data_IF_738079485761
#
_entry.id   IF_738079485761
#
_cell.length_a   1.000
_cell.length_b   1.000
_cell.length_c   1.000
_cell.angle_alpha   90.00
_cell.angle_beta   90.00
_cell.angle_gamma   90.00
#
_symmetry.space_group_name_H-M   'P 1'
#
loop_
_entity.id
_entity.type
_entity.pdbx_description
1 polymer ?
#
# COMPACT_ATOMS: atom_id res chain seq x y z
N UNK A 1 7.46 -25.78 16.66
CA UNK A 1 8.44 -26.54 16.41
C UNK A 1 9.66 -25.36 16.53
N UNK A 2 10.56 -25.32 17.39
CA UNK A 2 11.75 -24.21 18.16
C UNK A 2 12.82 -24.79 16.60
N UNK A 3 13.10 -23.14 16.16
CA UNK A 3 14.22 -23.52 15.00
C UNK A 3 15.21 -22.65 15.68
N UNK A 4 16.26 -23.02 16.02
CA UNK A 4 17.59 -22.39 16.43
C UNK A 4 18.21 -21.57 15.38
N UNK A 5 18.36 -20.06 15.47
CA UNK A 5 19.57 -19.96 14.64
C UNK A 5 20.87 -20.16 14.89
N UNK A 6 21.53 -20.71 13.96
CA UNK A 6 22.93 -20.73 13.68
C UNK A 6 24.23 -19.26 13.53
N UNK A 7 25.27 -19.14 14.39
CA UNK A 7 26.00 -18.13 14.27
C UNK A 7 27.09 -18.98 13.18
N UNK A 8 27.30 -17.97 12.07
CA UNK A 8 28.23 -17.52 11.50
C UNK A 8 29.88 -16.74 11.80
N UNK A 9 30.71 -16.69 12.49
CA UNK A 9 31.81 -15.81 13.06
C UNK A 9 32.13 -15.36 11.86
N UNK A 10 32.66 -14.32 11.51
CA UNK A 10 33.62 -13.93 10.41
C UNK A 10 34.83 -12.58 11.58
N UNK A 11 35.88 -13.45 11.16
CA UNK A 11 37.04 -12.60 11.87
C UNK A 11 37.52 -10.78 11.56
N UNK A 12 37.12 -10.12 12.81
CA UNK A 12 37.88 -8.59 12.46
C UNK A 12 39.34 -8.78 12.39
N UNK A 13 40.11 -8.31 11.68
CA UNK A 13 41.51 -7.79 11.75
C UNK A 13 41.50 -6.32 11.31
N UNK A 14 41.98 -5.61 12.69
CA UNK A 14 42.05 -4.12 12.24
C UNK A 14 43.46 -3.93 11.91
N UNK A 15 43.97 -2.58 11.44
CA UNK A 15 44.78 -1.33 11.31
C UNK A 15 44.51 -0.22 11.31
N UNK A 16 44.48 0.56 12.18
CA UNK A 16 44.52 2.25 12.82
C UNK A 16 45.95 2.81 11.96
N UNK A 17 45.64 4.15 11.56
CA UNK A 17 46.55 5.18 11.36
C UNK A 17 46.00 6.06 11.23
N UNK A 18 46.02 6.80 12.49
CA UNK A 18 45.85 8.31 12.05
C UNK A 18 46.82 9.06 12.01
N UNK A 19 46.74 10.07 11.48
CA UNK A 19 47.83 11.10 10.81
C UNK A 19 46.91 12.76 10.34
N UNK A 20 46.92 13.41 11.96
CA UNK A 20 46.59 14.99 10.71
C UNK A 20 47.68 15.50 10.90
N UNK A 21 47.40 16.57 9.99
CA UNK A 21 48.15 18.03 9.36
C UNK A 21 47.22 18.72 9.43
N UNK A 22 47.29 19.69 9.96
CA UNK A 22 46.71 21.15 9.48
C UNK A 22 47.76 22.03 9.24
N UNK A 23 47.22 22.55 8.02
CA UNK A 23 47.63 24.36 7.50
C UNK A 23 46.62 25.22 6.93
N UNK A 24 46.66 26.11 7.61
CA UNK A 24 46.32 27.25 7.29
C UNK A 24 47.19 28.20 6.21
N UNK A 25 46.59 28.79 5.18
CA UNK A 25 46.55 30.18 5.38
C UNK A 25 46.05 30.32 3.88
N UNK A 26 45.63 32.03 3.82
CA UNK A 26 44.95 32.67 2.98
C UNK A 26 45.03 33.30 1.45
N UNK A 27 44.57 33.57 0.80
CA UNK A 27 44.01 34.59 -0.13
C UNK A 27 42.98 34.86 -1.18
N UNK A 28 42.33 35.78 -1.01
CA UNK A 28 41.77 36.89 -2.27
C UNK A 28 40.13 36.21 -2.69
N UNK A 29 39.57 36.63 -1.71
CA UNK A 29 37.92 37.07 -2.30
C UNK A 29 37.73 38.17 -3.17
N UNK A 30 36.97 38.19 -4.18
CA UNK A 30 36.50 39.49 -5.37
C UNK A 30 35.48 38.75 -5.19
N UNK A 31 34.36 40.20 -5.04
CA UNK A 31 33.19 40.14 -4.90
C UNK A 31 32.34 40.22 -6.39
N UNK A 32 31.22 39.30 -6.05
CA UNK A 32 30.30 39.21 -7.34
C UNK A 32 28.66 38.78 -6.59
N UNK A 33 28.12 39.71 -6.47
CA UNK A 33 26.59 39.71 -5.51
C UNK A 33 25.77 38.70 -6.65
N UNK A 34 24.89 37.31 -6.02
CA UNK A 34 23.95 36.72 -6.59
C UNK A 34 22.52 36.76 -5.43
N UNK A 35 21.45 36.90 -5.46
CA UNK A 35 20.44 37.36 -4.33
C UNK A 35 20.45 36.43 -3.44
N UNK A 36 19.82 36.82 -2.49
CA UNK A 36 19.56 36.47 -1.39
C UNK A 36 18.14 36.04 -1.03
N UNK A 37 18.19 34.49 -1.67
CA UNK A 37 16.77 33.24 -1.12
C UNK A 37 16.56 33.30 0.21
N UNK A 38 15.84 34.46 1.05
CA UNK A 38 15.79 34.30 1.93
C UNK A 38 14.62 32.89 1.97
N UNK A 39 15.25 31.74 2.73
CA UNK A 39 14.96 30.65 3.01
C UNK A 39 15.04 31.03 4.75
N UNK A 40 14.05 31.35 4.81
CA UNK A 40 13.73 31.49 6.08
C UNK A 40 12.94 30.09 6.63
N UNK A 41 13.32 29.12 6.80
CA UNK A 41 12.69 27.82 7.56
C UNK A 41 13.29 28.30 9.21
N UNK A 42 12.80 28.83 9.66
CA UNK A 42 12.29 28.87 11.40
C UNK A 42 12.90 27.02 11.32
N UNK A 43 14.21 26.92 12.27
CA UNK A 43 14.53 25.54 12.82
C UNK A 43 13.48 25.43 13.41
N UNK A 44 12.41 24.54 13.53
CA UNK A 44 11.63 24.02 14.43
C UNK A 44 12.51 22.49 14.63
N UNK A 45 12.20 21.80 15.89
CA UNK A 45 12.43 20.60 16.10
C UNK A 45 12.10 19.81 15.11
N UNK A 46 13.17 19.01 14.77
CA UNK A 46 12.89 17.71 13.57
C UNK A 46 11.90 16.85 14.16
N UNK A 47 10.39 16.76 13.14
CA UNK A 47 9.50 15.30 13.54
C UNK A 47 10.02 14.11 13.29
N UNK A 48 10.15 13.72 14.44
CA UNK A 48 9.72 12.14 14.28
C UNK A 48 8.93 11.21 14.15
N UNK A 49 8.80 10.34 12.78
CA UNK A 49 7.79 9.74 12.46
C UNK A 49 8.08 8.52 12.06
N UNK A 50 7.47 7.63 12.89
CA UNK A 50 7.94 5.91 12.52
C UNK A 50 6.78 5.77 11.42
N UNK A 51 7.05 4.82 10.66
CA UNK A 51 6.59 3.88 9.44
C UNK A 51 6.32 2.41 10.03
N UNK A 52 4.96 1.83 10.41
CA UNK A 52 4.73 0.28 10.48
C UNK A 52 4.32 0.08 9.34
N UNK A 53 5.36 -1.18 8.96
CA UNK A 53 5.39 -1.63 7.64
C UNK A 53 5.41 -3.68 7.79
N UNK A 54 4.63 -4.25 7.32
CA UNK A 54 4.53 -5.62 7.22
C UNK A 54 5.42 -6.07 6.87
N UNK A 55 5.11 -6.19 5.34
CA UNK A 55 6.28 -6.72 4.66
C UNK A 55 7.24 -5.56 3.74
N UNK A 56 8.23 -5.28 4.22
CA UNK A 56 9.51 -4.14 4.10
C UNK A 56 10.13 -3.90 2.84
N UNK A 57 10.15 -5.40 2.25
CA UNK A 57 10.67 -6.11 1.15
C UNK A 57 10.25 -5.59 -0.34
N UNK A 58 8.85 -5.75 -0.09
CA UNK A 58 8.20 -5.85 -1.72
C UNK A 58 8.50 -4.54 -2.52
N UNK A 59 8.20 -4.36 -3.47
CA UNK A 59 8.39 -2.92 -4.94
C UNK A 59 7.71 -1.96 -4.20
N UNK A 60 6.29 -2.31 -4.07
CA UNK A 60 5.29 -1.32 -3.55
C UNK A 60 6.20 -0.44 -2.10
N UNK A 61 6.24 -1.21 -1.34
CA UNK A 61 6.88 -0.89 0.00
C UNK A 61 8.07 0.04 -0.21
N UNK A 62 9.18 -0.55 -0.91
CA UNK A 62 10.69 0.11 -1.25
C UNK A 62 9.90 1.52 -2.31
N UNK A 63 9.11 1.51 -3.23
CA UNK A 63 8.51 2.46 -3.72
C UNK A 63 8.05 3.76 -2.33
N UNK A 64 6.93 3.38 -2.13
CA UNK A 64 6.75 4.07 -0.74
C UNK A 64 8.18 4.64 0.54
N UNK A 65 8.75 3.62 0.77
CA UNK A 65 9.91 4.21 1.23
C UNK A 65 10.68 4.80 0.52
N UNK A 66 11.16 5.34 -0.86
CA UNK A 66 12.13 5.86 -1.30
C UNK A 66 11.34 7.16 -1.29
N UNK A 67 10.03 7.44 -1.85
CA UNK A 67 9.45 8.38 -1.69
C UNK A 67 9.73 9.35 -0.45
N UNK A 68 8.96 8.68 0.67
CA UNK A 68 9.56 9.26 1.68
C UNK A 68 10.93 9.80 2.43
N UNK A 69 11.87 9.14 2.22
CA UNK A 69 13.58 8.96 2.50
C UNK A 69 14.05 9.77 1.44
N UNK A 70 13.59 10.06 0.55
CA UNK A 70 14.46 10.58 -0.98
C UNK A 70 14.09 11.57 -1.36
N UNK A 71 12.37 12.18 -0.96
CA UNK A 71 12.00 13.26 -1.88
C UNK A 71 11.09 13.52 -0.29
N UNK A 72 10.79 13.31 0.83
CA UNK A 72 10.26 13.79 1.45
C UNK A 72 11.07 14.63 2.50
N UNK A 73 12.08 13.77 3.06
CA UNK A 73 12.99 13.78 3.96
C UNK A 73 13.76 15.12 3.38
N UNK A 74 14.09 15.49 1.94
CA UNK A 74 14.97 16.53 1.46
C UNK A 74 14.42 17.71 1.21
N UNK A 75 12.60 17.50 1.55
CA UNK A 75 12.14 18.65 1.55
C UNK A 75 11.28 19.58 2.76
N UNK A 76 11.10 18.30 4.02
CA UNK A 76 10.63 18.02 5.21
C UNK A 76 11.35 18.34 5.87
N UNK A 77 11.31 19.08 7.31
CA UNK A 77 12.64 18.79 8.35
C UNK A 77 12.19 17.52 9.28
N UNK A 78 11.90 16.29 8.55
CA UNK A 78 11.49 14.89 9.32
C UNK A 78 12.64 13.99 8.98
N UNK A 79 12.15 13.24 10.54
CA UNK A 79 12.80 11.99 10.22
C UNK A 79 11.97 10.85 10.20
N UNK A 80 12.52 9.63 9.56
CA UNK A 80 11.19 8.67 9.63
C UNK A 80 11.93 7.13 10.29
N UNK A 81 11.73 6.67 10.62
CA UNK A 81 12.23 5.08 11.23
C UNK A 81 11.06 3.94 10.93
N UNK A 82 12.05 2.85 10.17
CA UNK A 82 10.74 1.61 9.79
C UNK A 82 10.93 1.21 10.32
N UNK A 83 9.57 -0.21 10.78
CA UNK A 83 9.57 -0.90 11.77
C UNK A 83 10.39 -1.95 10.48
N UNK A 84 11.21 -3.33 11.27
CA UNK A 84 11.53 -4.64 10.59
C UNK A 84 10.24 -4.95 9.53
N UNK A 85 10.19 -6.46 9.04
CA UNK A 85 9.42 -6.94 8.50
C UNK A 85 8.49 -7.68 9.93
N UNK A 86 7.29 -7.75 9.52
CA UNK A 86 6.07 -8.26 10.89
C UNK A 86 5.70 -9.20 10.24
N UNK A 87 5.72 -10.77 11.26
CA UNK A 87 4.85 -11.74 10.67
C UNK A 87 3.69 -11.78 11.31
N UNK A 88 3.24 -11.09 12.14
CA UNK A 88 1.91 -10.93 12.98
C UNK A 88 1.69 -10.22 13.29
N UNK A 89 0.74 -9.61 14.32
CA UNK A 89 -0.03 -8.39 14.86
C UNK A 89 0.89 -8.66 16.06
N UNK A 90 1.19 -9.64 16.83
CA UNK A 90 2.29 -10.02 17.91
C UNK A 90 3.34 -9.07 17.73
N UNK A 91 3.84 -9.21 16.30
CA UNK A 91 5.03 -7.96 15.60
C UNK A 91 4.71 -7.13 15.64
N UNK A 92 3.94 -6.45 15.45
CA UNK A 92 3.41 -5.00 15.04
C UNK A 92 3.03 -4.37 16.29
N UNK A 93 2.81 -4.57 17.55
CA UNK A 93 2.76 -4.40 18.68
C UNK A 93 4.01 -4.11 19.46
N UNK A 94 4.90 -5.16 18.74
CA UNK A 94 5.96 -4.85 19.66
C UNK A 94 6.83 -3.42 18.99
N UNK A 95 7.02 -3.76 17.95
CA UNK A 95 7.20 -2.15 16.83
C UNK A 95 6.69 -1.23 17.34
N UNK A 96 5.36 -1.01 17.71
CA UNK A 96 4.91 0.06 18.31
C UNK A 96 5.23 0.47 19.82
N UNK A 97 5.72 -0.65 20.51
CA UNK A 97 6.23 0.18 21.85
C UNK A 97 7.49 0.53 21.36
N UNK A 98 8.24 -0.38 20.97
CA UNK A 98 9.63 0.16 20.59
C UNK A 98 9.84 1.78 19.49
N UNK A 99 8.87 2.26 19.23
CA UNK A 99 8.73 3.35 18.13
C UNK A 99 7.96 4.12 19.45
N UNK A 100 6.79 4.21 20.42
CA UNK A 100 6.61 4.91 21.45
C UNK A 100 8.01 5.29 22.57
N UNK A 101 8.95 4.14 22.56
CA UNK A 101 10.08 4.20 23.43
C UNK A 101 11.28 4.97 23.11
N UNK A 102 11.16 5.16 20.96
CA UNK A 102 12.07 5.81 20.46
C UNK A 102 12.11 7.39 20.59
N UNK A 103 10.57 7.58 20.86
CA UNK A 103 10.62 9.03 21.39
C UNK A 103 9.67 9.68 19.73
N UNK A 104 8.98 8.71 18.79
CA UNK A 104 8.68 8.81 17.33
C UNK A 104 7.14 9.97 18.23
N UNK A 105 6.63 10.57 17.36
CA UNK A 105 6.00 11.65 17.97
C UNK A 105 4.39 11.45 16.83
N UNK A 106 4.68 10.52 15.96
CA UNK A 106 3.59 10.05 15.00
C UNK A 106 4.49 8.50 14.67
N UNK A 107 3.13 8.01 13.60
CA UNK A 107 2.88 6.83 13.47
C UNK A 107 2.52 6.60 12.14
N UNK A 108 2.87 6.09 10.91
CA UNK A 108 2.23 6.00 9.82
C UNK A 108 2.42 4.45 9.34
N UNK A 109 0.81 3.75 9.32
CA UNK A 109 0.82 2.57 9.22
C UNK A 109 0.47 2.20 8.13
N UNK A 110 1.00 0.85 7.57
CA UNK A 110 0.93 0.20 6.30
C UNK A 110 0.03 -1.24 6.82
N UNK A 111 0.43 -1.57 8.08
CA UNK A 111 -0.14 -2.15 8.63
C UNK A 111 -1.10 -2.77 9.29
N UNK A 112 -1.81 -3.66 9.07
CA UNK A 112 -3.09 -4.42 9.59
C UNK A 112 -3.45 -5.68 10.53
N UNK A 113 -2.53 -6.09 10.59
CA UNK A 113 -2.96 -7.10 11.55
C UNK A 113 -3.43 -7.23 12.72
N UNK A 114 -3.49 -6.08 13.57
CA UNK A 114 -4.37 -6.13 14.79
C UNK A 114 -4.28 -4.13 14.89
N UNK A 115 -5.15 -3.46 13.89
CA UNK A 115 -5.77 -1.98 14.23
C UNK A 115 -6.27 -1.21 15.09
N UNK A 116 -7.12 -2.14 15.84
CA UNK A 116 -7.47 -1.52 17.17
C UNK A 116 -6.53 -1.57 18.27
N UNK A 117 -5.61 -2.60 18.05
CA UNK A 117 -4.57 -2.86 19.57
C UNK A 117 -3.74 -1.44 19.01
N UNK A 118 -3.55 -1.21 17.92
CA UNK A 118 -2.25 -0.19 17.47
C UNK A 118 -2.61 1.29 17.61
N UNK A 119 -4.52 1.55 17.61
CA UNK A 119 -4.73 2.91 18.01
C UNK A 119 -5.13 3.12 19.36
N UNK A 120 -5.49 2.27 20.17
CA UNK A 120 -5.57 2.16 21.72
C UNK A 120 -3.89 2.42 22.18
N UNK A 121 -2.45 1.90 21.15
CA UNK A 121 -1.53 2.43 22.35
C UNK A 121 -0.85 3.25 21.77
N UNK A 122 -1.32 3.92 20.45
CA UNK A 122 -0.66 5.40 19.82
C UNK A 122 -1.75 6.16 21.04
N UNK A 123 -3.07 6.32 21.41
CA UNK A 123 -4.03 7.56 22.07
C UNK A 123 -3.43 7.22 23.48
N UNK A 124 -2.75 6.38 24.58
CA UNK A 124 -2.48 5.45 25.57
C UNK A 124 -1.17 6.90 25.94
N UNK A 125 -0.08 6.66 25.05
CA UNK A 125 1.29 6.99 24.60
C UNK A 125 0.93 8.65 24.14
N UNK A 126 0.38 9.28 24.07
CA UNK A 126 -0.38 10.81 23.41
C UNK A 126 1.04 10.66 21.93
N UNK A 127 0.77 9.87 20.79
CA UNK A 127 1.04 9.52 19.76
C UNK A 127 0.36 9.69 18.39
N UNK A 128 0.31 10.55 17.47
CA UNK A 128 -0.67 10.38 16.34
C UNK A 128 -0.22 9.08 15.48
N UNK A 129 -1.35 8.72 15.19
CA UNK A 129 -1.48 7.42 14.26
C UNK A 129 -1.95 7.61 13.30
N UNK A 130 -1.70 7.30 12.20
CA UNK A 130 -2.10 7.24 10.82
C UNK A 130 -2.09 6.38 9.89
N UNK A 131 -3.61 5.78 9.01
CA UNK A 131 -3.39 4.65 8.43
C UNK A 131 -3.14 5.17 6.95
N UNK A 132 -2.17 4.76 6.22
CA UNK A 132 -1.94 4.76 4.83
C UNK A 132 -2.21 3.73 4.05
N UNK A 133 -2.96 3.98 2.84
CA UNK A 133 -3.37 3.23 1.75
C UNK A 133 -4.15 2.03 2.24
N UNK A 134 -5.20 2.29 2.88
CA UNK A 134 -6.47 1.32 3.57
C UNK A 134 -6.82 2.39 4.40
N UNK A 135 -8.25 1.53 4.82
CA UNK A 135 -9.25 2.48 6.14
C UNK A 135 -9.38 1.35 7.13
N UNK A 136 -10.46 1.55 7.73
CA UNK A 136 -10.89 0.79 8.44
C UNK A 136 -12.43 0.23 8.29
N UNK A 137 -12.76 -0.45 8.90
CA UNK A 137 -14.28 -1.19 9.14
C UNK A 137 -15.20 0.05 9.45
N UNK A 138 -16.28 0.36 8.77
CA UNK A 138 -17.39 1.47 9.55
C UNK A 138 -17.69 1.20 11.15
N UNK A 139 -17.43 -0.51 11.62
CA UNK A 139 -17.46 -0.30 12.99
C UNK A 139 -16.08 0.06 13.78
N UNK A 140 -14.83 -0.63 13.36
CA UNK A 140 -13.80 0.51 14.06
C UNK A 140 -13.75 1.93 13.93
N UNK A 141 -14.04 2.62 12.67
CA UNK A 141 -13.89 4.29 12.30
C UNK A 141 -15.08 4.50 13.86
N UNK A 142 -16.48 4.10 13.55
CA UNK A 142 -17.40 4.76 14.80
C UNK A 142 -16.98 4.73 16.17
N UNK A 143 -15.80 3.49 16.57
CA UNK A 143 -14.42 3.01 17.60
C UNK A 143 -14.08 4.33 18.06
N UNK A 144 -12.69 4.67 17.21
CA UNK A 144 -11.72 5.07 17.20
C UNK A 144 -12.05 6.80 16.56
N UNK A 145 -13.17 7.04 15.93
CA UNK A 145 -12.91 8.12 15.23
C UNK A 145 -12.52 9.88 15.68
N UNK A 146 -13.06 9.65 17.65
CA UNK A 146 -13.07 10.27 18.53
C UNK A 146 -11.69 10.61 19.05
N UNK A 147 -11.08 9.51 18.61
CA UNK A 147 -9.15 9.72 19.48
C UNK A 147 -8.86 10.95 18.85
N UNK A 148 -7.81 11.75 19.76
CA UNK A 148 -7.37 12.97 19.99
C UNK A 148 -6.16 12.84 19.01
N UNK A 149 -5.63 11.77 19.18
CA UNK A 149 -4.12 11.26 18.44
C UNK A 149 -4.77 10.38 17.07
N UNK A 150 -5.54 10.01 16.70
CA UNK A 150 -6.17 9.20 15.69
C UNK A 150 -6.02 10.58 14.34
N UNK A 151 -5.12 10.59 13.66
CA UNK A 151 -5.07 11.48 12.53
C UNK A 151 -6.36 11.07 11.89
N UNK A 152 -6.10 9.70 11.32
CA UNK A 152 -6.98 9.48 10.53
C UNK A 152 -6.84 8.08 9.43
N UNK A 153 -7.54 7.55 8.57
CA UNK A 153 -6.74 7.12 7.29
C UNK A 153 -7.01 7.49 5.71
N UNK A 154 -6.31 7.41 4.82
CA UNK A 154 -6.41 7.84 3.49
C UNK A 154 -5.90 6.54 2.44
N UNK A 155 -6.65 6.29 1.98
CA UNK A 155 -6.26 5.07 0.93
C UNK A 155 -7.38 4.05 0.43
N UNK A 156 -7.71 3.14 0.06
CA UNK A 156 -8.67 2.58 -0.95
C UNK A 156 -10.05 2.30 0.30
N UNK A 157 -10.86 2.87 -0.04
CA UNK A 157 -12.17 2.50 0.75
C UNK A 157 -12.37 0.48 0.73
N UNK A 158 -13.33 0.35 1.59
CA UNK A 158 -13.85 -1.13 1.06
C UNK A 158 -14.67 -0.99 -0.20
N UNK A 159 -15.52 0.07 -0.07
CA UNK A 159 -16.20 -0.06 -1.95
C UNK A 159 -15.35 0.33 -2.99
N UNK A 160 -14.05 0.70 -2.95
CA UNK A 160 -12.88 1.46 -4.04
C UNK A 160 -12.34 -0.16 -4.04
N UNK A 161 -12.16 -0.90 -2.98
CA UNK A 161 -11.55 -2.44 -2.53
C UNK A 161 -12.16 -3.56 -3.66
N UNK A 162 -13.63 -3.29 -3.43
CA UNK A 162 -14.72 -4.38 -4.00
C UNK A 162 -14.88 -3.43 -5.69
N UNK A 163 -14.63 -2.30 -5.81
CA UNK A 163 -14.37 -2.15 -7.30
C UNK A 163 -13.34 -2.35 -8.13
N UNK A 164 -12.36 -2.17 -7.40
CA UNK A 164 -11.54 -2.50 -8.48
C UNK A 164 -11.51 -4.38 -8.52
N UNK A 165 -12.01 -4.95 -7.46
CA UNK A 165 -11.81 -6.60 -7.95
C UNK A 165 -12.88 -6.60 -9.07
N UNK A 166 -13.94 -6.06 -8.97
CA UNK A 166 -15.22 -6.38 -9.98
C UNK A 166 -15.29 -5.57 -11.94
N UNK A 167 -14.32 -4.52 -11.41
CA UNK A 167 -13.68 -4.02 -12.67
C UNK A 167 -12.70 -4.82 -13.39
N UNK A 168 -11.66 -5.29 -13.02
CA UNK A 168 -10.89 -6.38 -13.20
C UNK A 168 -11.60 -7.65 -13.90
N UNK A 169 -12.06 -7.88 -12.95
CA UNK A 169 -12.95 -9.49 -13.40
C UNK A 169 -13.76 -8.96 -14.54
N UNK A 170 -14.61 -8.16 -14.92
CA UNK A 170 -15.57 -7.31 -15.76
C UNK A 170 -14.34 -7.12 -17.34
N UNK A 171 -13.28 -6.30 -16.86
CA UNK A 171 -12.71 -6.32 -17.95
C UNK A 171 -12.03 -7.72 -19.47
N UNK A 172 -11.76 -8.93 -18.22
CA UNK A 172 -11.53 -9.92 -18.74
C UNK A 172 -12.90 -10.66 -19.31
N UNK A 173 -14.39 -10.86 -18.33
CA UNK A 173 -15.64 -10.99 -19.11
C UNK A 173 -15.62 -10.23 -20.84
N UNK A 174 -15.59 -9.09 -20.38
CA UNK A 174 -15.50 -8.09 -21.73
C UNK A 174 -14.70 -8.24 -22.87
N UNK A 175 -13.54 -9.14 -22.94
CA UNK A 175 -12.55 -9.69 -23.60
C UNK A 175 -12.78 -11.17 -23.56
N UNK A 176 -14.09 -11.47 -23.61
CA UNK A 176 -14.88 -12.93 -23.74
C UNK A 176 -13.82 -13.82 -23.19
N UNK A 177 -13.15 -13.83 -22.05
CA UNK A 177 -12.63 -14.86 -21.27
C UNK A 177 -13.53 -15.84 -20.90
N UNK A 178 -13.27 -17.23 -20.43
CA UNK A 178 -14.18 -17.53 -19.59
C UNK A 178 -13.50 -19.03 -18.67
N UNK A 179 -12.38 -19.11 -18.66
CA UNK A 179 -11.81 -19.85 -17.37
C UNK A 179 -10.74 -18.80 -16.64
N UNK A 180 -11.21 -18.89 -15.42
CA UNK A 180 -10.28 -18.32 -14.25
C UNK A 180 -9.62 -18.80 -13.59
N UNK A 181 -8.64 -18.38 -12.68
CA UNK A 181 -8.13 -18.82 -11.57
C UNK A 181 -8.19 -17.70 -10.75
N UNK A 182 -8.87 -17.82 -9.39
CA UNK A 182 -8.51 -16.68 -8.37
C UNK A 182 -6.92 -17.08 -7.66
N UNK A 183 -6.15 -15.49 -7.31
CA UNK A 183 -5.32 -15.54 -6.51
C UNK A 183 -5.69 -14.68 -5.41
N UNK A 184 -6.76 -15.16 -4.19
CA UNK A 184 -7.52 -14.29 -2.83
C UNK A 184 -5.98 -13.81 -2.05
N UNK A 185 -4.67 -13.90 -2.17
CA UNK A 185 -3.85 -13.05 -1.50
C UNK A 185 -4.33 -13.35 0.26
N UNK A 186 -4.57 -12.26 1.06
CA UNK A 186 -4.59 -12.35 2.65
C UNK A 186 -5.96 -12.90 2.91
N UNK A 187 -6.91 -13.51 1.57
CA UNK A 187 -8.16 -13.85 2.39
C UNK A 187 -8.11 -15.02 3.92
N UNK A 188 -7.13 -15.92 4.21
CA UNK A 188 -7.15 -16.63 5.40
C UNK A 188 -6.46 -15.95 6.31
N UNK A 189 -5.96 -14.68 5.90
CA UNK A 189 -5.63 -13.69 8.09
C UNK A 189 -6.54 -12.91 8.15
N UNK A 190 -7.97 -12.90 7.06
CA UNK A 190 -8.68 -11.76 7.49
C UNK A 190 -8.48 -10.39 7.12
N UNK A 191 -7.59 -10.57 6.01
CA UNK A 191 -7.40 -8.90 5.31
C UNK A 191 -8.54 -7.97 4.32
N UNK A 192 -9.43 -7.19 4.82
CA UNK A 192 -10.74 -6.95 4.75
C UNK A 192 -10.51 -6.31 2.89
N UNK A 193 -9.40 -5.60 2.69
CA UNK A 193 -9.41 -5.53 1.16
C UNK A 193 -9.40 -6.65 0.59
N UNK A 194 -8.23 -7.56 0.27
CA UNK A 194 -8.71 -8.94 -0.57
C UNK A 194 -9.80 -9.82 -0.09
N UNK A 195 -10.55 -9.42 0.95
CA UNK A 195 -11.82 -10.25 0.88
C UNK A 195 -12.68 -9.33 -0.11
N UNK A 196 -12.56 -8.00 0.02
CA UNK A 196 -13.56 -7.24 -0.88
C UNK A 196 -13.33 -7.32 -1.87
N UNK A 197 -11.96 -7.15 -2.48
CA UNK A 197 -11.44 -7.22 -4.19
C UNK A 197 -12.21 -8.61 -4.73
N UNK A 198 -11.68 -9.72 -3.92
CA UNK A 198 -12.13 -11.43 -4.33
C UNK A 198 -14.03 -11.69 -4.41
N UNK A 199 -14.52 -10.88 -3.40
CA UNK A 199 -15.90 -11.05 -3.31
C UNK A 199 -16.14 -10.02 -4.87
N UNK A 200 -15.80 -9.35 -5.01
CA UNK A 200 -16.33 -7.97 -6.31
C UNK A 200 -15.73 -9.13 -7.75
N UNK A 201 -14.40 -10.05 -7.97
CA UNK A 201 -14.26 -10.56 -9.29
C UNK A 201 -15.37 -11.45 -8.89
N UNK A 202 -16.00 -11.99 -7.48
CA UNK A 202 -17.18 -13.28 -7.99
C UNK A 202 -18.44 -12.76 -8.59
N UNK A 203 -18.93 -11.44 -7.58
CA UNK A 203 -20.09 -10.60 -7.83
C UNK A 203 -19.90 -10.13 -9.76
N UNK A 204 -18.76 -9.89 -10.23
CA UNK A 204 -18.72 -9.36 -11.39
C UNK A 204 -18.87 -10.80 -12.08
N UNK A 205 -18.77 -11.67 -11.56
CA UNK A 205 -18.57 -13.50 -12.77
C UNK A 205 -20.15 -13.67 -12.78
N UNK A 206 -21.05 -13.22 -11.60
CA UNK A 206 -21.89 -13.58 -10.43
C UNK A 206 -23.44 -13.04 -11.59
N UNK A 207 -22.84 -11.90 -12.58
CA UNK A 207 -23.60 -11.26 -13.47
C UNK A 207 -24.50 -11.75 -14.57
N UNK A 208 -23.20 -12.76 -14.48
CA UNK A 208 -23.76 -14.14 -15.89
C UNK A 208 -25.02 -14.47 -15.11
N UNK A 209 -26.07 -14.70 -15.77
CA UNK A 209 -27.49 -15.38 -15.52
C UNK A 209 -27.57 -16.80 -14.58
N UNK A 210 -26.30 -17.50 -15.41
CA UNK A 210 -26.17 -19.33 -14.49
C UNK A 210 -25.19 -19.17 -14.06
N UNK A 211 -24.26 -17.70 -13.53
CA UNK A 211 -23.12 -17.98 -12.29
C UNK A 211 -23.57 -17.51 -10.88
N UNK A 212 -23.39 -18.49 -9.63
CA UNK A 212 -23.28 -17.71 -8.86
C UNK A 212 -22.16 -18.67 -7.97
N UNK A 213 -21.98 -18.33 -6.84
CA UNK A 213 -20.92 -18.40 -5.11
C UNK A 213 -22.09 -18.45 -4.43
N UNK A 214 -21.83 -20.04 -3.89
CA UNK A 214 -22.46 -20.26 -2.50
C UNK A 214 -24.01 -20.52 -3.16
N UNK A 215 -24.19 -20.35 -4.16
CA UNK A 215 -26.04 -20.27 -4.76
C UNK A 215 -26.65 -18.35 -4.08
N UNK A 216 -25.56 -17.79 -4.28
CA UNK A 216 -25.96 -16.52 -4.65
C UNK A 216 -25.30 -15.44 -5.50
N UNK A 217 -25.40 -14.53 -6.13
CA UNK A 217 -24.68 -13.48 -6.68
C UNK A 217 -24.87 -11.93 -6.16
N UNK A 218 -25.42 -11.75 -4.99
CA UNK A 218 -25.03 -10.70 -4.22
C UNK A 218 -24.09 -10.51 -3.40
N UNK A 219 -23.48 -9.27 -3.55
CA UNK A 219 -22.31 -9.14 -3.17
C UNK A 219 -21.91 -9.00 -1.60
N UNK A 220 -22.84 -8.74 -0.95
CA UNK A 220 -22.65 -8.97 0.81
C UNK A 220 -22.97 -10.49 0.74
N UNK A 221 -24.12 -11.36 0.50
CA UNK A 221 -23.67 -12.63 0.54
C UNK A 221 -22.73 -12.96 0.38
N UNK A 222 -21.95 -12.86 -0.99
CA UNK A 222 -20.75 -13.63 -1.17
C UNK A 222 -19.67 -13.00 0.03
N UNK A 223 -19.19 -11.58 -0.04
CA UNK A 223 -18.26 -11.18 1.20
C UNK A 223 -19.18 -12.16 2.53
N UNK A 224 -19.76 -12.11 2.96
CA UNK A 224 -20.36 -13.06 4.25
C UNK A 224 -19.56 -14.54 4.12
N UNK A 225 -20.01 -14.92 3.11
CA UNK A 225 -19.58 -16.21 2.57
C UNK A 225 -18.18 -16.60 2.33
N UNK A 226 -17.56 -15.75 1.90
CA UNK A 226 -15.96 -16.12 2.07
C UNK A 226 -15.38 -15.17 3.53
N UNK A 227 -15.67 -14.37 4.07
CA UNK A 227 -15.72 -14.06 5.24
C UNK A 227 -15.93 -15.95 6.77
N UNK A 228 -17.18 -16.21 5.96
CA UNK A 228 -17.63 -17.46 7.10
C UNK A 228 -16.65 -18.66 6.85
N UNK A 229 -15.91 -18.55 5.76
CA UNK A 229 -15.25 -20.00 5.27
C UNK A 229 -14.06 -19.51 5.66
N UNK A 230 -13.53 -18.22 5.73
CA UNK A 230 -11.91 -18.11 5.59
C UNK A 230 -11.38 -18.45 4.74
N UNK A 231 -11.68 -18.42 2.90
CA UNK A 231 -10.82 -19.45 2.38
C UNK A 231 -11.79 -19.20 0.85
N UNK A 232 -12.12 -19.57 -0.05
CA UNK A 232 -12.87 -19.99 -1.38
C UNK A 232 -12.73 -21.26 -1.84
N UNK A 233 -13.90 -21.82 -2.06
CA UNK A 233 -14.06 -23.24 -1.97
C UNK A 233 -14.90 -22.97 -3.97
N UNK A 234 -14.30 -24.36 -4.53
CA UNK A 234 -14.21 -24.00 -5.71
C UNK A 234 -15.34 -24.96 -6.01
N UNK A 235 -16.13 -25.91 -5.46
CA UNK A 235 -17.25 -26.55 -5.43
C UNK A 235 -18.29 -25.17 -4.98
N UNK A 236 -18.24 -24.57 -4.53
CA UNK A 236 -19.31 -23.29 -4.50
C UNK A 236 -19.70 -22.42 -5.56
N UNK A 237 -18.75 -22.36 -6.47
CA UNK A 237 -18.19 -21.81 -8.07
C UNK A 237 -19.80 -22.85 -8.85
N UNK A 238 -20.74 -22.21 -9.21
CA UNK A 238 -21.95 -22.54 -10.11
C UNK A 238 -22.04 -21.87 -11.26
N UNK A 239 -21.78 -22.43 -12.53
CA UNK A 239 -21.77 -21.56 -13.94
C UNK A 239 -21.90 -22.14 -14.76
N UNK A 240 -22.66 -22.17 -15.76
CA UNK A 240 -22.94 -22.72 -17.77
C UNK A 240 -21.75 -22.05 -18.89
N UNK A 241 -21.51 -21.27 -18.11
CA UNK A 241 -20.62 -20.29 -18.98
C UNK A 241 -19.57 -20.34 -18.85
N UNK A 242 -19.00 -19.73 -17.34
CA UNK A 242 -17.48 -19.58 -16.80
C UNK A 242 -17.02 -20.84 -15.87
N UNK A 243 -15.64 -21.12 -16.06
CA UNK A 243 -14.93 -22.29 -15.34
C UNK A 243 -14.18 -21.57 -14.11
N UNK A 244 -14.37 -21.52 -13.01
CA UNK A 244 -13.30 -21.23 -11.66
C UNK A 244 -12.56 -22.84 -11.32
N UNK A 245 -11.22 -22.76 -12.32
CA UNK A 245 -10.36 -24.13 -12.24
C UNK A 245 -9.75 -24.05 -11.80
N UNK A 246 -8.74 -22.91 -10.42
CA UNK A 246 -8.25 -22.97 -9.36
C UNK A 246 -8.41 -21.86 -8.76
N UNK A 247 -7.48 -21.93 -6.98
CA UNK A 247 -7.62 -21.02 -6.15
C UNK A 247 -6.57 -21.08 -5.26
N UNK A 248 -5.53 -19.92 -4.94
CA UNK A 248 -4.21 -20.25 -4.05
C UNK A 248 -4.93 -19.07 -3.41
N UNK A 249 -4.24 -19.38 -2.32
CA UNK A 249 -3.99 -18.10 -1.08
C UNK A 249 -2.93 -17.69 -0.13
N UNK A 250 -2.45 -17.04 0.66
CA UNK A 250 -1.22 -16.40 1.36
C UNK A 250 -0.06 -16.67 0.34
N UNK A 251 1.09 -16.31 1.03
CA UNK A 251 2.39 -16.40 0.28
C UNK A 251 3.65 -17.22 1.52
N UNK A 252 3.43 -18.22 0.79
CA UNK A 252 4.70 -19.26 1.35
C UNK A 252 4.82 -20.47 0.37
N UNK A 253 5.83 -19.24 0.57
CA UNK A 253 7.15 -19.49 -0.31
C UNK A 253 8.01 -20.65 -0.61
N UNK A 254 8.30 -21.08 1.07
CA UNK A 254 8.73 -21.91 1.75
C UNK A 254 8.35 -23.29 1.72
N UNK A 255 7.01 -23.26 1.12
CA UNK A 255 5.89 -24.53 2.13
C UNK A 255 5.87 -25.59 0.19
N UNK A 256 6.73 -26.67 0.25
CA UNK A 256 6.31 -27.37 -0.84
C UNK A 256 5.03 -27.66 -0.92
N UNK A 257 4.03 -27.94 -0.26
CA UNK A 257 2.37 -28.08 -0.59
C UNK A 257 2.11 -26.49 -0.68
N UNK A 258 2.21 -25.29 -0.48
CA UNK A 258 1.60 -24.63 -1.14
C UNK A 258 2.77 -24.15 -2.40
N UNK A 259 3.42 -24.63 -2.74
CA UNK A 259 4.33 -24.64 -4.40
C UNK A 259 3.25 -25.51 -5.04
N UNK A 260 3.06 -26.97 -4.42
CA UNK A 260 2.67 -27.69 -5.24
C UNK A 260 0.62 -27.39 -5.94
N UNK A 261 0.18 -26.62 -4.48
CA UNK A 261 -1.32 -25.77 -4.72
C UNK A 261 -0.76 -24.69 -5.81
N UNK A 262 -0.12 -24.04 -5.86
CA UNK A 262 0.57 -22.80 -6.89
C UNK A 262 0.47 -23.65 -8.22
N UNK A 263 0.98 -24.71 -8.27
CA UNK A 263 1.52 -25.19 -9.76
C UNK A 263 0.42 -26.36 -10.16
N UNK A 264 -0.69 -26.37 -9.35
CA UNK A 264 -1.66 -26.95 -9.82
C UNK A 264 -2.89 -26.06 -10.13
N UNK A 265 -2.74 -24.64 -10.11
CA UNK A 265 -3.66 -23.51 -10.53
C UNK A 265 -3.00 -23.58 -11.88
N UNK A 266 -2.13 -23.12 -12.05
CA UNK A 266 -1.29 -23.03 -13.37
C UNK A 266 -1.42 -24.39 -14.05
N UNK A 267 -0.99 -25.67 -13.52
CA UNK A 267 -1.72 -26.68 -14.32
C UNK A 267 -3.21 -26.72 -14.75
N UNK A 268 -3.90 -26.41 -13.97
CA UNK A 268 -5.45 -26.34 -14.56
C UNK A 268 -5.84 -25.20 -15.79
N UNK A 269 -4.81 -24.75 -16.55
CA UNK A 269 -4.99 -23.90 -17.23
C UNK A 269 -6.02 -23.31 -17.24
N UNK A 270 -6.19 -21.99 -16.50
CA UNK A 270 -7.19 -20.72 -16.87
C UNK A 270 -6.35 -19.72 -18.14
N UNK A 271 -7.30 -18.98 -18.21
CA UNK A 271 -7.28 -17.88 -19.47
C UNK A 271 -6.40 -16.84 -18.54
N UNK A 272 -7.18 -16.70 -17.21
CA UNK A 272 -6.78 -15.58 -16.40
C UNK A 272 -6.70 -15.71 -15.33
N UNK A 273 -5.63 -15.57 -14.19
CA UNK A 273 -5.53 -15.32 -13.45
C UNK A 273 -6.20 -14.41 -12.49
N UNK A 274 -7.12 -13.83 -11.73
CA UNK A 274 -7.38 -12.58 -11.60
C UNK A 274 -7.04 -13.24 -9.71
N UNK A 275 -6.25 -11.74 -9.43
CA UNK A 275 -5.14 -11.78 -8.24
C UNK A 275 -5.91 -10.61 -7.33
N UNK A 276 -6.13 -10.77 -6.26
CA UNK A 276 -6.73 -9.77 -5.67
C UNK A 276 -5.37 -9.23 -4.90
N UNK A 277 -4.72 -8.96 -5.41
CA UNK A 277 -3.23 -8.53 -5.27
C UNK A 277 -1.52 -8.99 -4.87
N UNK A 278 -0.71 -8.43 -5.66
CA UNK A 278 0.72 -9.59 -5.72
C UNK A 278 0.81 -10.61 -6.61
N UNK A 279 -0.22 -10.61 -7.55
CA UNK A 279 -0.52 -11.65 -8.62
C UNK A 279 1.09 -12.18 -9.31
N UNK A 280 1.94 -11.18 -9.78
CA UNK A 280 2.98 -11.22 -10.89
C UNK A 280 3.73 -11.76 -9.80
N UNK A 281 4.09 -10.98 -8.51
CA UNK A 281 5.07 -11.58 -7.86
C UNK A 281 5.32 -13.28 -7.63
N UNK A 282 3.74 -13.98 -7.43
CA UNK A 282 3.44 -15.02 -7.07
C UNK A 282 3.48 -15.58 -8.48
N UNK A 283 2.92 -15.70 -9.31
CA UNK A 283 2.68 -16.55 -10.75
C UNK A 283 3.60 -16.30 -11.68
N UNK A 284 4.34 -14.93 -11.67
CA UNK A 284 4.61 -14.31 -13.38
C UNK A 284 6.07 -15.75 -13.84
N UNK A 285 7.21 -16.30 -13.48
CA UNK A 285 7.96 -17.10 -13.08
C UNK A 285 7.33 -18.57 -13.90
N UNK A 286 6.26 -18.82 -12.93
CA UNK A 286 5.08 -19.92 -13.82
C UNK A 286 4.40 -20.18 -14.45
N UNK A 287 4.30 -19.05 -15.21
CA UNK A 287 2.98 -18.72 -16.19
C UNK A 287 4.00 -17.84 -17.48
N UNK A 288 4.80 -17.73 -17.39
CA UNK A 288 5.50 -16.96 -18.16
C UNK A 288 5.76 -18.55 -19.16
N UNK A 289 5.35 -17.66 -20.69
CA UNK A 289 5.78 -18.31 -21.83
C UNK A 289 4.18 -19.06 -21.92
N UNK A 290 3.31 -19.41 -20.88
CA UNK A 290 2.37 -20.19 -20.85
C UNK A 290 0.68 -19.71 -21.43
N UNK A 291 1.07 -18.60 -22.02
CA UNK A 291 -0.53 -17.62 -22.73
C UNK A 291 -1.58 -17.48 -21.42
N UNK A 292 -1.20 -17.48 -20.04
CA UNK A 292 -1.92 -17.50 -19.16
C UNK A 292 -1.73 -15.79 -18.92
N UNK A 293 -3.08 -15.02 -18.65
CA UNK A 293 -3.05 -13.56 -18.19
C UNK A 293 -2.58 -13.31 -16.61
N UNK A 294 -2.61 -12.42 -16.18
CA UNK A 294 -2.79 -12.02 -15.05
C UNK A 294 -3.44 -10.12 -14.80
N UNK A 295 -4.24 -10.30 -14.47
CA UNK A 295 -5.00 -9.50 -13.46
C UNK A 295 -4.52 -9.47 -12.45
N UNK A 296 -4.02 -8.11 -12.20
CA UNK A 296 -3.31 -7.87 -10.71
C UNK A 296 -3.65 -6.51 -9.97
N UNK A 297 -3.80 -6.39 -8.55
CA UNK A 297 -4.21 -5.39 -8.01
C UNK A 297 -2.97 -4.95 -6.87
N UNK A 298 -1.99 -3.93 -7.30
CA UNK A 298 -0.48 -3.86 -7.06
C UNK A 298 -0.30 -2.36 -6.94
N UNK A 299 0.79 -2.34 -7.41
CA UNK A 299 1.72 -0.95 -8.00
C UNK A 299 2.52 -0.68 -9.03
N UNK A 300 2.74 0.71 -9.25
CA UNK A 300 3.96 0.43 -10.00
C UNK A 300 5.07 0.31 -10.16
N UNK A 301 5.56 -0.35 -10.77
CA UNK A 301 7.39 -0.41 -10.77
C UNK A 301 7.46 -1.46 -12.16
N UNK A 302 9.06 -1.56 -11.73
CA UNK A 302 9.52 -1.50 -13.02
C UNK A 302 9.52 -3.16 -13.22
N UNK A 303 9.43 -3.94 -12.18
CA UNK A 303 9.11 -5.39 -12.50
C UNK A 303 7.53 -5.60 -12.92
N UNK A 304 6.59 -4.87 -12.37
CA UNK A 304 5.48 -4.73 -13.35
C UNK A 304 5.00 -4.22 -14.67
N UNK A 305 6.20 -3.19 -15.09
CA UNK A 305 5.94 -2.98 -16.25
C UNK A 305 6.43 -3.71 -17.47
N UNK A 306 7.85 -4.90 -16.63
CA UNK A 306 8.05 -5.27 -17.51
C UNK A 306 7.26 -7.01 -17.90
N UNK A 307 6.40 -7.43 -16.60
CA UNK A 307 5.24 -8.02 -16.64
C UNK A 307 4.55 -7.63 -17.63
N UNK A 308 4.00 -6.23 -17.84
CA UNK A 308 2.98 -5.67 -18.99
C UNK A 308 3.79 -5.78 -19.95
N UNK A 309 4.65 -5.59 -20.51
CA UNK A 309 5.60 -5.56 -21.41
C UNK A 309 5.63 -7.05 -22.19
N UNK A 310 6.06 -7.76 -21.51
CA UNK A 310 6.07 -9.29 -21.30
C UNK A 310 4.45 -9.83 -21.88
N UNK A 311 3.41 -9.37 -21.85
CA UNK A 311 2.11 -9.68 -21.94
C UNK A 311 1.80 -10.60 -20.29
N UNK A 312 2.34 -11.13 -19.46
CA UNK A 312 2.08 -11.82 -18.54
C UNK A 312 0.82 -10.55 -17.68
N UNK A 313 1.51 -9.70 -17.20
CA UNK A 313 0.08 -8.75 -16.64
C UNK A 313 -0.27 -7.73 -17.94
N UNK A 314 -1.55 -8.14 -17.68
CA UNK A 314 -2.36 -7.68 -18.81
C UNK A 314 -3.51 -6.24 -18.41
N UNK A 315 -3.57 -6.29 -17.13
CA UNK A 315 -4.59 -5.16 -16.62
C UNK A 315 -3.98 -4.96 -14.83
N UNK A 316 -3.98 -4.11 -14.49
CA UNK A 316 -3.25 -3.65 -13.35
C UNK A 316 -3.76 -2.19 -12.91
N UNK A 317 -4.84 -2.56 -11.81
CA UNK A 317 -5.12 -1.37 -10.93
C UNK A 317 -4.27 -0.77 -9.70
N UNK A 318 -3.32 0.22 -9.80
CA UNK A 318 -2.09 0.16 -9.15
C UNK A 318 -1.77 1.38 -8.23
N UNK A 319 -1.31 1.35 -7.09
CA UNK A 319 -1.21 2.46 -6.27
C UNK A 319 0.17 3.18 -6.96
N UNK A 320 0.15 4.40 -7.36
CA UNK A 320 1.61 5.01 -7.16
C UNK A 320 2.41 5.46 -6.33
N UNK A 321 3.61 5.88 -6.35
CA UNK A 321 4.35 6.17 -5.10
C UNK A 321 3.90 7.18 -4.35
N UNK A 322 3.86 8.22 -5.18
CA UNK A 322 3.65 9.52 -3.87
C UNK A 322 1.96 9.91 -3.45
N UNK A 323 1.19 8.40 -4.30
CA UNK A 323 -0.36 8.49 -3.38
C UNK A 323 0.06 8.63 -2.12
N UNK A 324 1.08 7.95 -0.96
CA UNK A 324 0.90 8.85 0.37
C UNK A 324 1.46 10.07 1.19
N UNK A 325 1.73 10.80 0.29
CA UNK A 325 1.85 12.42 0.26
C UNK A 325 0.88 12.83 1.02
N UNK A 326 -0.76 12.98 0.67
CA UNK A 326 -1.26 13.13 1.75
C UNK A 326 -1.34 12.60 3.05
N UNK A 327 -1.70 11.51 3.54
CA UNK A 327 -1.91 10.79 4.43
C UNK A 327 -0.19 11.64 5.58
N UNK A 328 0.99 11.82 4.55
CA UNK A 328 1.79 12.33 5.62
C UNK A 328 1.78 13.85 5.97
N UNK A 329 1.07 14.50 4.95
CA UNK A 329 0.94 16.09 5.19
C UNK A 329 -0.08 16.09 6.65
N UNK A 330 -0.93 15.20 6.89
CA UNK A 330 -2.30 15.27 7.66
C UNK A 330 -1.63 14.82 8.85
N UNK A 331 -0.38 13.91 8.30
CA UNK A 331 0.06 13.63 10.18
C UNK A 331 1.40 14.90 10.62
N UNK A 332 1.84 15.59 9.14
CA UNK A 332 2.70 16.68 9.43
C UNK A 332 2.04 17.86 10.62
N UNK A 333 0.89 17.89 9.60
CA UNK A 333 0.04 19.09 10.27
C UNK A 333 -0.21 18.79 11.99
N UNK A 334 -0.91 17.81 12.08
CA UNK A 334 -1.00 17.09 13.67
C UNK A 334 -0.24 16.76 14.79
N UNK A 335 0.70 17.16 14.34
CA UNK A 335 2.13 16.99 15.42
C UNK A 335 2.50 18.26 15.81
N UNK A 336 2.44 19.20 14.23
CA UNK A 336 2.87 20.83 14.66
C UNK A 336 1.88 21.25 15.09
N UNK A 337 0.38 20.50 15.63
CA UNK A 337 -0.68 21.27 16.14
C UNK A 337 -1.57 21.28 15.57
N UNK A 338 -2.10 21.37 14.73
CA UNK A 338 -2.79 21.68 13.83
C UNK A 338 -3.27 20.10 12.73
N UNK A 339 -4.28 19.24 13.83
CA UNK A 339 -4.55 18.16 13.32
C UNK A 339 -5.65 19.10 12.47
N UNK A 340 -6.00 17.87 11.19
CA UNK A 340 -7.30 18.65 10.40
C UNK A 340 -8.50 17.22 10.80
N UNK A 341 -9.70 17.91 10.85
CA UNK A 341 -10.46 17.73 11.71
C UNK A 341 -12.02 17.40 10.95
N UNK A 342 -12.91 16.17 11.00
CA UNK A 342 -13.86 16.53 10.14
C UNK A 342 -14.99 17.04 10.68
N UNK A 343 -16.51 16.36 11.09
CA UNK A 343 -17.32 17.25 11.26
C UNK A 343 -17.79 16.95 12.55
N UNK A 344 -17.99 17.12 13.74
CA UNK A 344 -17.77 16.65 14.72
C UNK A 344 -16.81 16.36 15.45
N UNK A 345 -15.11 16.96 15.00
CA UNK A 345 -13.84 16.79 15.81
C UNK A 345 -13.52 15.20 15.42
N UNK A 346 -13.76 14.61 14.64
CA UNK A 346 -13.53 13.44 13.97
C UNK A 346 -12.27 13.22 13.34
N UNK A 347 -12.04 12.24 13.28
CA UNK A 347 -10.37 11.59 12.61
C UNK A 347 -10.82 11.75 11.17
N UNK A 348 -9.72 11.75 10.50
CA UNK A 348 -10.41 11.86 8.68
C UNK A 348 -10.37 10.09 8.51
N UNK A 349 -11.45 10.40 7.35
CA UNK A 349 -11.76 9.07 6.53
C UNK A 349 -12.11 9.56 4.98
N UNK A 350 -10.74 9.32 4.48
CA UNK A 350 -10.70 10.18 3.25
C UNK A 350 -10.36 9.15 2.12
N UNK A 351 -10.72 9.17 0.92
CA UNK A 351 -10.82 7.94 -0.23
C UNK A 351 -9.90 8.38 -1.19
N UNK A 352 -8.82 7.79 -1.11
CA UNK A 352 -8.11 7.54 -2.71
C UNK A 352 -7.91 5.87 -3.28
N UNK A 353 -8.24 6.01 -4.63
CA UNK A 353 -7.95 4.57 -5.72
C UNK A 353 -7.04 4.82 -6.15
N UNK A 354 -6.93 3.57 -7.24
CA UNK A 354 -5.98 3.17 -7.97
C UNK A 354 -5.88 3.63 -9.07
N UNK A 355 -5.25 4.35 -9.89
CA UNK A 355 -4.54 4.26 -11.36
C UNK A 355 -4.94 2.72 -12.15
N UNK A 356 -5.57 2.61 -13.00
CA UNK A 356 -6.03 1.66 -13.76
C UNK A 356 -5.02 1.79 -15.40
N UNK A 357 -4.49 0.75 -15.72
CA UNK A 357 -3.56 0.41 -16.81
C UNK A 357 -4.11 -0.52 -17.36
N UNK A 358 -4.77 -0.81 -18.35
CA UNK A 358 -4.89 -1.67 -19.28
C UNK A 358 -4.00 -1.59 -20.60
N UNK A 359 -3.15 -1.08 -20.66
CA UNK A 359 -2.09 -1.20 -21.63
C UNK A 359 -1.03 -0.52 -21.05
N UNK A 360 0.17 -1.48 -21.76
CA UNK A 360 1.73 -0.87 -21.61
C UNK A 360 1.82 0.30 -22.11
N UNK A 361 0.64 1.18 -22.42
CA UNK A 361 1.07 2.67 -22.79
C UNK A 361 0.63 3.52 -21.42
N UNK A 362 -0.69 2.72 -21.24
CA UNK A 362 -1.21 3.78 -19.98
C UNK A 362 0.20 3.56 -19.01
N UNK A 363 0.41 2.15 -18.80
CA UNK A 363 1.47 2.33 -17.49
C UNK A 363 2.86 2.83 -17.37
N UNK A 364 3.56 3.05 -18.78
CA UNK A 364 4.88 3.48 -18.83
C UNK A 364 3.79 5.53 -18.70
N UNK A 365 2.77 5.66 -19.32
CA UNK A 365 2.50 7.11 -19.17
C UNK A 365 2.24 7.50 -17.66
N UNK A 366 1.75 6.17 -16.70
CA UNK A 366 1.81 6.91 -15.10
C UNK A 366 2.74 6.37 -14.70
N UNK A 367 4.05 6.21 -14.98
CA UNK A 367 5.02 6.23 -13.81
C UNK A 367 6.37 7.05 -14.82
N UNK A 368 5.81 7.72 -15.63
CA UNK A 368 6.28 8.48 -15.64
C UNK A 368 5.57 10.08 -15.17
N UNK A 369 4.80 10.20 -14.57
CA UNK A 369 3.93 11.12 -13.87
C UNK A 369 4.22 11.08 -12.81
N UNK A 370 4.74 9.88 -12.03
CA UNK A 370 5.20 9.92 -10.63
C UNK A 370 6.16 9.04 -10.49
N UNK A 371 7.26 9.85 -10.08
CA UNK A 371 8.95 9.57 -9.81
C UNK A 371 9.32 9.89 -7.92
N UNK A 372 10.15 9.44 -8.17
CA UNK A 372 10.81 9.73 -6.93
C UNK A 372 11.44 11.56 -7.03
N UNK A 373 11.58 11.69 -8.43
CA UNK A 373 12.71 13.16 -8.25
C UNK A 373 11.30 14.15 -9.19
N UNK A 374 10.20 13.63 -9.16
CA UNK A 374 9.19 14.51 -9.56
C UNK A 374 7.94 13.88 -9.53
N UNK A 375 7.65 13.63 -7.77
CA UNK A 375 6.22 12.95 -7.66
C UNK A 375 4.75 13.44 -7.87
N UNK A 376 3.68 12.92 -8.38
CA UNK A 376 2.72 14.03 -8.33
C UNK A 376 2.12 14.50 -7.27
N UNK A 377 2.26 13.59 -6.12
CA UNK A 377 2.22 14.86 -4.47
C UNK A 377 3.64 15.33 -4.31
N UNK A 378 3.78 16.01 -5.19
CA UNK A 378 5.03 17.29 -4.69
C UNK A 378 5.01 18.58 -4.22
N UNK A 379 6.21 18.81 -3.14
CA UNK A 379 6.00 19.68 -1.95
C UNK A 379 5.24 21.05 -2.10
N UNK A 380 5.18 21.76 -3.85
CA UNK A 380 3.94 22.51 -3.83
C UNK A 380 2.91 22.26 -4.12
N UNK A 381 2.11 21.03 -4.37
CA UNK A 381 0.64 20.44 -3.77
C UNK A 381 0.94 20.15 -2.50
N UNK A 382 1.58 19.75 -1.23
CA UNK A 382 1.10 19.39 0.15
C UNK A 382 1.80 20.91 0.68
N UNK A 383 2.35 21.76 0.34
CA UNK A 383 2.75 22.65 1.47
C UNK A 383 1.19 23.48 1.79
N UNK A 384 0.19 23.60 0.78
CA UNK A 384 -1.22 24.44 1.32
C UNK A 384 -1.61 23.83 2.20
N UNK A 385 -1.75 22.19 2.72
CA UNK A 385 -1.68 21.92 3.59
C UNK A 385 -0.87 21.46 5.30
N UNK A 386 -0.27 22.46 5.43
CA UNK A 386 0.76 22.49 6.77
C UNK A 386 0.31 24.39 7.18
N UNK A 387 0.11 23.78 8.35
CA UNK A 387 -0.45 25.41 8.86
C UNK A 387 -1.79 25.08 9.59
N UNK A 388 -2.11 26.31 10.75
CA UNK A 388 -3.82 26.29 11.43
C UNK A 388 -4.46 26.57 10.28
N UNK A 389 -4.46 26.78 8.74
CA UNK A 389 -5.46 27.74 8.29
C UNK A 389 -6.39 26.61 7.14
N UNK A 390 -5.71 25.11 7.31
CA UNK A 390 -6.32 24.06 6.89
C UNK A 390 -7.60 23.85 7.20
N UNK A 391 -8.24 24.14 6.11
CA UNK A 391 -9.95 23.26 6.29
C UNK A 391 -10.16 21.85 5.80
N UNK A 392 -11.32 21.02 6.51
CA UNK A 392 -11.37 19.54 6.09
C UNK A 392 -11.96 19.40 4.72
N UNK A 393 -12.99 20.93 4.38
CA UNK A 393 -13.32 20.55 2.79
C UNK A 393 -12.06 21.23 2.10
N UNK A 394 -11.23 21.42 2.34
CA UNK A 394 -10.14 21.76 1.34
C UNK A 394 -9.28 20.76 0.99
N UNK A 395 -8.75 19.85 2.02
CA UNK A 395 -8.22 18.77 1.87
C UNK A 395 -9.23 17.87 1.68
N UNK A 396 -10.46 17.22 2.19
CA UNK A 396 -10.95 16.24 1.38
C UNK A 396 -10.76 16.64 -0.25
N UNK A 397 -11.03 17.65 -0.62
CA UNK A 397 -11.51 18.07 -1.95
C UNK A 397 -9.68 17.52 -2.55
N UNK A 398 -9.29 17.80 -2.00
CA UNK A 398 -7.22 17.79 -2.34
C UNK A 398 -7.39 15.97 -2.63
N UNK A 399 -7.54 15.39 -1.50
CA UNK A 399 -7.19 14.13 -1.28
C UNK A 399 -8.22 13.23 -2.78
N UNK A 400 -9.79 13.29 -2.74
CA UNK A 400 -10.41 13.17 -3.73
C UNK A 400 -9.95 13.13 -5.24
N UNK A 401 -9.40 14.33 -5.63
CA UNK A 401 -8.66 14.17 -7.11
C UNK A 401 -7.40 13.96 -7.17
N UNK A 402 -7.87 12.14 -6.87
CA UNK A 402 -6.16 11.29 -7.12
C UNK A 402 -6.42 10.76 -8.32
N UNK A 403 -7.50 10.78 -9.11
CA UNK A 403 -6.81 9.98 -10.63
C UNK A 403 -6.20 10.62 -11.47
N UNK A 404 -5.23 9.67 -12.38
CA UNK A 404 -4.66 10.25 -13.43
C UNK A 404 -5.24 11.55 -14.23
N UNK A 405 -6.18 11.67 -14.45
CA UNK A 405 -7.09 12.64 -15.56
C UNK A 405 -6.93 14.00 -14.69
N UNK A 406 -7.84 13.66 -12.65
CA UNK A 406 -7.37 14.77 -12.23
C UNK A 406 -6.36 15.58 -11.68
N UNK A 407 -5.12 14.74 -11.47
CA UNK A 407 -3.60 15.52 -11.16
C UNK A 407 -3.00 15.80 -12.57
N UNK A 408 -3.93 15.48 -13.89
CA UNK A 408 -2.68 15.79 -15.49
C UNK A 408 -3.39 15.90 -16.60
N UNK A 409 -4.59 15.87 -16.43
CA UNK A 409 -5.60 16.51 -17.49
C UNK A 409 -6.72 17.41 -17.33
#
# INVERSE_FOLDING_TARGET
MKITRSTALAVAAGLGLSLGLAACDSSGGSAGAAPSGDAGTDAGETVKMCVLVSDATSSEALGFKDYYTKYIQANYNVEFTYSEELADADAEKRAMENFIASGCQAVISFASGDRPAQLDMAEDAGIYYAVATGTLTDEQYDEFSSYEHYVGAIGPSLDIERQAGYDMARHYVDAGKTKYAIFGAGVPFYIDMHIARTAGMLAALAEEPSTSYAGTKDYDAILGTIMADGTIKLDKFESDVYELTGYLEGWNFGDSAWQASMASVVSSKPEVILAAGTGFAVFGAAVSGSGIEIGDIDAYTDENLQAMEAGTVTYLAGKFTSSIGPIFVATLNAVQGNPIRGAADTALALEQGYWVAESVDDFTAYMAADTVEHPAYDKATLDPFVGPDVTYEDFEDFVAAYSYTDLFL
#
